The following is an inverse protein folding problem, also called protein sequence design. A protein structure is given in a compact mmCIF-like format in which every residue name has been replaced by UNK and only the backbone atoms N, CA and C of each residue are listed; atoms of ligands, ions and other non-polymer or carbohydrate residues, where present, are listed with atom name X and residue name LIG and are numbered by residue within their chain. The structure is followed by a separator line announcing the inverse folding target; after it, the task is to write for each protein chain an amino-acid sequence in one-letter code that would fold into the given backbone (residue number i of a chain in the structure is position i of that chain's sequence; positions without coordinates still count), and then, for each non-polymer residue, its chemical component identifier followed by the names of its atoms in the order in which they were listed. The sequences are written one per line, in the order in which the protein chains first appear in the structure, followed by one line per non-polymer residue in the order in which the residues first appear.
data_IF_647158840920
#
_entry.id   IF_647158840920
#
_cell.length_a   1.000
_cell.length_b   1.000
_cell.length_c   1.000
_cell.angle_alpha   90.00
_cell.angle_beta   90.00
_cell.angle_gamma   90.00
#
_symmetry.space_group_name_H-M   'P 1'
#
loop_
_entity.id
_entity.type
_entity.pdbx_description
1 polymer ?
2 non-polymer ?
3 non-polymer ?
4 water ?
#
# COMPACT_ATOMS: atom_id res chain seq x y z
N UNK A 5 -24.13 -17.28 1.52
CA UNK A 5 -22.90 -18.17 1.50
C UNK A 5 -22.19 -18.26 0.10
N UNK A 6 -20.83 -18.34 0.11
CA UNK A 6 -19.88 -18.48 -1.05
C UNK A 6 -19.18 -19.85 -1.01
N UNK A 7 -19.00 -20.50 -2.16
CA UNK A 7 -18.25 -21.79 -2.28
C UNK A 7 -16.93 -21.58 -3.03
N UNK A 8 -15.81 -21.83 -2.35
CA UNK A 8 -14.46 -21.86 -2.99
C UNK A 8 -13.78 -23.19 -2.63
N UNK A 9 -13.43 -23.99 -3.64
CA UNK A 9 -12.80 -25.32 -3.47
C UNK A 9 -13.70 -26.16 -2.57
N UNK A 10 -14.98 -26.31 -2.94
CA UNK A 10 -16.02 -27.01 -2.18
C UNK A 10 -16.01 -26.72 -0.67
N UNK A 11 -15.78 -25.45 -0.28
CA UNK A 11 -15.84 -25.00 1.14
C UNK A 11 -16.86 -23.87 1.25
N UNK A 12 -17.71 -23.91 2.28
CA UNK A 12 -18.80 -22.93 2.45
C UNK A 12 -18.31 -21.83 3.39
N UNK A 13 -18.55 -20.59 3.00
CA UNK A 13 -18.32 -19.39 3.82
C UNK A 13 -19.64 -18.62 3.92
N UNK A 14 -20.24 -18.61 5.10
CA UNK A 14 -21.38 -17.71 5.44
C UNK A 14 -20.87 -16.28 5.35
N UNK A 15 -21.32 -15.49 4.38
CA UNK A 15 -21.09 -14.02 4.35
C UNK A 15 -21.60 -13.41 5.66
N UNK A 16 -20.81 -12.53 6.29
CA UNK A 16 -21.23 -11.64 7.40
C UNK A 16 -21.53 -10.26 6.82
N UNK A 17 -20.65 -9.69 6.01
CA UNK A 17 -21.00 -8.44 5.30
C UNK A 17 -19.99 -8.12 4.20
N UNK A 18 -20.44 -7.33 3.24
CA UNK A 18 -19.62 -6.51 2.33
C UNK A 18 -18.68 -5.66 3.18
N UNK A 19 -17.48 -5.43 2.63
CA UNK A 19 -16.38 -4.60 3.18
C UNK A 19 -15.74 -3.77 2.06
N UNK A 20 -15.73 -4.35 0.86
CA UNK A 20 -15.13 -3.73 -0.33
C UNK A 20 -16.03 -3.97 -1.50
N UNK A 21 -15.98 -3.04 -2.46
CA UNK A 21 -16.92 -2.92 -3.60
C UNK A 21 -16.22 -2.14 -4.72
N UNK A 22 -15.47 -2.85 -5.57
CA UNK A 22 -15.00 -2.37 -6.88
C UNK A 22 -16.08 -2.52 -7.92
N UNK A 23 -15.82 -2.09 -9.16
CA UNK A 23 -16.73 -2.22 -10.31
C UNK A 23 -17.05 -3.68 -10.64
N UNK A 24 -16.03 -4.54 -10.74
CA UNK A 24 -16.13 -5.97 -11.11
C UNK A 24 -15.86 -6.89 -9.92
N UNK A 25 -15.79 -6.35 -8.69
CA UNK A 25 -15.26 -7.09 -7.51
C UNK A 25 -15.97 -6.68 -6.20
N UNK A 26 -15.83 -7.56 -5.20
CA UNK A 26 -16.37 -7.41 -3.84
C UNK A 26 -15.35 -8.00 -2.87
N UNK A 27 -15.28 -7.46 -1.64
CA UNK A 27 -14.59 -8.13 -0.50
C UNK A 27 -15.67 -8.40 0.55
N UNK A 28 -15.65 -9.58 1.13
CA UNK A 28 -16.64 -10.06 2.10
C UNK A 28 -15.93 -10.48 3.39
N UNK A 29 -16.43 -10.01 4.52
CA UNK A 29 -16.19 -10.65 5.85
C UNK A 29 -17.04 -11.92 5.89
N UNK A 30 -16.56 -12.97 6.53
CA UNK A 30 -17.04 -14.35 6.20
C UNK A 30 -16.64 -15.30 7.32
N UNK A 31 -17.53 -16.23 7.67
CA UNK A 31 -17.25 -17.28 8.69
C UNK A 31 -17.06 -18.58 7.94
N UNK A 32 -16.06 -19.36 8.29
CA UNK A 32 -15.84 -20.67 7.63
C UNK A 32 -16.66 -21.73 8.39
N UNK A 33 -16.43 -23.01 8.05
CA UNK A 33 -17.07 -24.20 8.67
C UNK A 33 -16.96 -24.10 10.20
N UNK A 34 -15.76 -23.86 10.72
CA UNK A 34 -15.50 -23.73 12.19
C UNK A 34 -15.76 -22.28 12.63
N UNK A 35 -16.46 -21.48 11.84
CA UNK A 35 -16.90 -20.12 12.22
C UNK A 35 -15.71 -19.27 12.68
N UNK A 36 -14.54 -19.39 12.01
CA UNK A 36 -13.41 -18.40 12.07
C UNK A 36 -13.63 -17.35 10.98
N UNK A 37 -13.32 -16.09 11.28
CA UNK A 37 -13.50 -14.95 10.34
C UNK A 37 -12.41 -14.99 9.27
N UNK A 38 -12.77 -14.56 8.06
CA UNK A 38 -11.91 -14.43 6.87
C UNK A 38 -12.46 -13.34 5.95
N UNK A 39 -11.61 -12.73 5.13
CA UNK A 39 -12.02 -11.83 4.04
C UNK A 39 -11.92 -12.65 2.77
N UNK A 40 -12.93 -12.59 1.92
CA UNK A 40 -12.88 -13.23 0.59
C UNK A 40 -13.09 -12.12 -0.43
N UNK A 41 -12.23 -12.09 -1.44
CA UNK A 41 -12.36 -11.13 -2.56
C UNK A 41 -12.94 -11.90 -3.75
N UNK A 42 -14.04 -11.39 -4.30
CA UNK A 42 -14.71 -11.85 -5.53
C UNK A 42 -14.29 -10.92 -6.67
N UNK A 43 -13.84 -11.48 -7.77
CA UNK A 43 -13.68 -10.73 -9.06
C UNK A 43 -14.49 -11.46 -10.16
N UNK A 44 -15.23 -10.69 -10.96
CA UNK A 44 -16.09 -11.17 -12.06
C UNK A 44 -15.36 -10.97 -13.40
N UNK A 45 -15.00 -12.05 -14.07
CA UNK A 45 -14.14 -12.05 -15.28
C UNK A 45 -14.98 -11.97 -16.55
N UNK A 46 -16.29 -12.18 -16.41
CA UNK A 46 -17.27 -12.20 -17.52
C UNK A 46 -16.85 -11.17 -18.58
N UNK A 47 -16.48 -9.95 -18.17
CA UNK A 47 -16.23 -8.81 -19.07
C UNK A 47 -14.72 -8.50 -19.22
N UNK A 48 -13.83 -9.41 -18.86
CA UNK A 48 -12.40 -9.06 -18.70
C UNK A 48 -11.62 -9.36 -19.97
N UNK A 49 -11.03 -8.32 -20.59
CA UNK A 49 -10.10 -8.42 -21.76
C UNK A 49 -8.87 -9.28 -21.40
N UNK A 50 -8.00 -9.59 -22.36
CA UNK A 50 -6.96 -10.62 -22.14
C UNK A 50 -5.85 -10.04 -21.24
N UNK A 51 -5.51 -8.75 -21.37
CA UNK A 51 -4.43 -8.17 -20.52
C UNK A 51 -4.95 -8.16 -19.08
N UNK A 52 -6.09 -7.52 -18.83
CA UNK A 52 -6.71 -7.47 -17.48
C UNK A 52 -6.60 -8.88 -16.89
N UNK A 53 -6.90 -9.93 -17.66
CA UNK A 53 -6.83 -11.34 -17.21
C UNK A 53 -5.38 -11.70 -16.81
N UNK A 54 -4.39 -11.25 -17.57
CA UNK A 54 -2.95 -11.60 -17.34
C UNK A 54 -2.49 -10.87 -16.08
N UNK A 55 -2.85 -9.59 -15.95
CA UNK A 55 -2.64 -8.71 -14.76
C UNK A 55 -3.11 -9.39 -13.46
N UNK A 56 -4.32 -9.95 -13.48
CA UNK A 56 -4.89 -10.70 -12.34
C UNK A 56 -4.01 -11.91 -12.06
N UNK A 57 -3.75 -12.71 -13.09
CA UNK A 57 -2.96 -13.96 -12.98
C UNK A 57 -1.59 -13.65 -12.35
N UNK A 58 -1.00 -12.51 -12.73
CA UNK A 58 0.35 -12.08 -12.29
C UNK A 58 0.29 -11.63 -10.82
N UNK A 59 -0.56 -10.64 -10.53
CA UNK A 59 -0.74 -10.18 -9.15
C UNK A 59 -0.92 -11.43 -8.28
N UNK A 60 -1.82 -12.33 -8.64
CA UNK A 60 -2.15 -13.52 -7.79
C UNK A 60 -0.89 -14.38 -7.68
N UNK A 61 -0.24 -14.70 -8.80
CA UNK A 61 0.96 -15.53 -8.83
C UNK A 61 1.97 -15.01 -7.79
N UNK A 62 2.24 -13.71 -7.83
CA UNK A 62 3.24 -13.01 -7.00
C UNK A 62 2.78 -12.93 -5.54
N UNK A 63 1.49 -12.72 -5.28
CA UNK A 63 0.92 -12.64 -3.91
C UNK A 63 0.96 -14.06 -3.31
N UNK A 64 0.51 -15.04 -4.07
CA UNK A 64 0.74 -16.46 -3.77
C UNK A 64 2.19 -16.63 -3.31
N UNK A 65 3.17 -16.17 -4.08
CA UNK A 65 4.59 -16.57 -3.93
C UNK A 65 5.14 -15.96 -2.64
N UNK A 66 4.84 -14.70 -2.32
CA UNK A 66 5.44 -13.96 -1.18
C UNK A 66 4.70 -14.26 0.13
N UNK A 67 4.07 -15.44 0.24
CA UNK A 67 3.50 -15.92 1.52
C UNK A 67 4.66 -16.23 2.47
N UNK A 68 5.48 -17.24 2.12
CA UNK A 68 6.78 -17.60 2.78
C UNK A 68 7.39 -16.36 3.44
N UNK A 69 7.64 -15.32 2.63
CA UNK A 69 8.69 -14.28 2.82
C UNK A 69 8.42 -13.38 4.03
N UNK A 70 7.21 -12.85 4.18
CA UNK A 70 6.95 -11.67 5.05
C UNK A 70 5.51 -11.70 5.55
N UNK A 71 5.34 -11.63 6.87
CA UNK A 71 4.02 -11.48 7.52
C UNK A 71 3.45 -10.09 7.20
N UNK A 72 4.23 -9.20 6.60
CA UNK A 72 3.79 -7.83 6.22
C UNK A 72 3.15 -7.85 4.82
N UNK A 73 3.05 -9.00 4.16
CA UNK A 73 2.19 -9.17 2.98
C UNK A 73 0.93 -9.89 3.46
N UNK A 74 -0.24 -9.42 3.04
CA UNK A 74 -1.57 -9.99 3.42
C UNK A 74 -1.53 -11.50 3.18
N UNK A 75 -1.81 -12.29 4.22
CA UNK A 75 -1.86 -13.77 4.13
C UNK A 75 -2.93 -14.14 3.10
N UNK A 76 -2.76 -15.27 2.40
CA UNK A 76 -3.68 -15.80 1.37
C UNK A 76 -3.78 -17.31 1.57
N UNK A 77 -4.91 -17.77 2.06
CA UNK A 77 -5.09 -19.14 2.58
C UNK A 77 -5.38 -20.07 1.41
N UNK A 78 -6.06 -19.57 0.38
CA UNK A 78 -6.56 -20.38 -0.77
C UNK A 78 -7.07 -19.43 -1.84
N UNK A 79 -7.30 -19.93 -3.05
CA UNK A 79 -7.94 -19.14 -4.13
C UNK A 79 -8.51 -20.13 -5.15
N UNK A 80 -9.45 -19.66 -5.96
CA UNK A 80 -9.96 -20.44 -7.13
C UNK A 80 -9.96 -19.48 -8.30
N UNK A 81 -9.60 -19.98 -9.46
CA UNK A 81 -9.74 -19.16 -10.69
C UNK A 81 -10.29 -20.06 -11.80
N UNK A 82 -11.11 -19.42 -12.63
CA UNK A 82 -12.13 -20.00 -13.53
C UNK A 82 -12.24 -18.99 -14.66
N UNK A 83 -12.91 -19.28 -15.75
CA UNK A 83 -12.99 -18.30 -16.87
C UNK A 83 -13.98 -17.21 -16.46
N UNK A 84 -14.84 -17.49 -15.48
CA UNK A 84 -15.98 -16.63 -15.08
C UNK A 84 -15.59 -15.77 -13.89
N UNK A 85 -14.95 -16.33 -12.86
CA UNK A 85 -14.66 -15.59 -11.60
C UNK A 85 -13.29 -15.93 -11.00
N UNK A 86 -12.91 -15.12 -10.00
CA UNK A 86 -11.87 -15.38 -8.97
C UNK A 86 -12.45 -15.18 -7.56
N UNK A 87 -12.20 -16.15 -6.66
CA UNK A 87 -12.27 -16.01 -5.19
C UNK A 87 -10.86 -16.14 -4.60
N UNK A 88 -10.49 -15.20 -3.73
CA UNK A 88 -9.26 -15.23 -2.90
C UNK A 88 -9.65 -15.21 -1.41
N UNK A 89 -9.34 -16.29 -0.67
CA UNK A 89 -9.65 -16.39 0.79
C UNK A 89 -8.36 -16.05 1.55
N UNK A 90 -8.48 -15.04 2.42
CA UNK A 90 -7.38 -14.24 3.01
C UNK A 90 -7.67 -13.99 4.50
N UNK A 91 -6.63 -13.86 5.32
CA UNK A 91 -6.78 -13.30 6.68
C UNK A 91 -7.59 -12.00 6.57
N UNK A 92 -8.39 -11.71 7.59
CA UNK A 92 -9.33 -10.56 7.58
C UNK A 92 -8.75 -9.39 8.37
N UNK A 93 -8.89 -8.19 7.85
CA UNK A 93 -8.38 -6.96 8.48
C UNK A 93 -9.31 -6.46 9.57
N UNK A 94 -8.87 -5.39 10.23
CA UNK A 94 -9.70 -4.51 11.09
C UNK A 94 -10.20 -3.37 10.21
N UNK A 95 -9.28 -2.74 9.47
CA UNK A 95 -9.55 -1.48 8.70
C UNK A 95 -8.36 -1.14 7.78
N UNK A 96 -8.63 -0.46 6.67
CA UNK A 96 -7.57 -0.02 5.71
C UNK A 96 -6.87 1.16 6.38
N UNK A 97 -5.94 1.81 5.69
CA UNK A 97 -5.11 2.90 6.24
C UNK A 97 -5.80 4.22 5.94
N UNK A 98 -6.20 4.44 4.69
CA UNK A 98 -6.92 5.67 4.24
C UNK A 98 -8.03 6.00 5.24
N UNK A 99 -8.92 5.03 5.53
CA UNK A 99 -9.90 5.02 6.65
C UNK A 99 -9.26 5.56 7.95
N UNK A 100 -8.30 4.80 8.49
CA UNK A 100 -7.69 5.00 9.83
C UNK A 100 -6.90 6.32 9.91
N UNK A 101 -6.43 6.85 8.78
CA UNK A 101 -5.74 8.16 8.66
C UNK A 101 -6.74 9.33 8.74
N UNK A 102 -7.91 9.19 8.10
CA UNK A 102 -8.98 10.22 8.06
C UNK A 102 -9.47 10.50 9.49
N UNK A 103 -9.85 9.46 10.24
CA UNK A 103 -10.46 9.65 11.58
C UNK A 103 -9.37 10.14 12.54
N UNK A 104 -8.34 9.34 12.79
CA UNK A 104 -7.24 9.73 13.73
C UNK A 104 -6.87 11.19 13.47
N UNK A 105 -6.96 12.03 14.51
CA UNK A 105 -6.46 13.43 14.51
C UNK A 105 -5.07 13.44 15.16
N UNK A 106 -4.87 12.66 16.24
CA UNK A 106 -3.62 12.61 17.04
C UNK A 106 -3.09 11.16 17.18
N UNK A 107 -1.89 10.89 16.64
CA UNK A 107 -1.26 9.52 16.56
C UNK A 107 -0.08 9.42 17.54
N UNK A 108 -0.16 8.42 18.43
CA UNK A 108 0.92 7.96 19.34
C UNK A 108 2.17 7.80 18.47
N UNK A 109 3.36 8.29 18.88
CA UNK A 109 4.56 8.19 18.03
C UNK A 109 5.25 6.81 17.93
N UNK A 110 5.23 6.00 18.99
CA UNK A 110 5.81 4.62 18.97
C UNK A 110 4.98 3.71 18.06
N UNK A 111 3.78 4.13 17.64
CA UNK A 111 2.83 3.35 16.78
C UNK A 111 2.93 3.78 15.30
N UNK A 112 3.09 5.08 15.02
CA UNK A 112 3.45 5.60 13.68
C UNK A 112 4.73 4.91 13.18
N UNK A 113 5.76 4.85 14.02
CA UNK A 113 7.09 4.25 13.71
C UNK A 113 6.95 2.75 13.46
N UNK A 114 6.22 2.03 14.32
CA UNK A 114 5.93 0.58 14.17
C UNK A 114 5.33 0.30 12.79
N UNK A 115 4.48 1.20 12.32
CA UNK A 115 3.73 1.08 11.03
C UNK A 115 4.72 1.35 9.91
N UNK A 116 5.54 2.37 10.06
CA UNK A 116 6.63 2.71 9.11
C UNK A 116 7.58 1.51 8.97
N UNK A 117 8.12 0.97 10.07
CA UNK A 117 8.90 -0.30 10.05
C UNK A 117 8.19 -1.36 9.18
N UNK A 118 6.87 -1.45 9.29
CA UNK A 118 6.00 -2.44 8.62
C UNK A 118 5.93 -2.17 7.11
N UNK A 119 5.68 -0.92 6.73
CA UNK A 119 5.67 -0.50 5.30
C UNK A 119 7.02 -0.83 4.65
N UNK A 120 8.14 -0.56 5.34
CA UNK A 120 9.51 -0.75 4.80
C UNK A 120 9.73 -2.23 4.58
N UNK A 121 9.38 -3.09 5.56
CA UNK A 121 9.58 -4.54 5.41
C UNK A 121 8.80 -4.96 4.17
N UNK A 122 7.52 -4.65 4.09
CA UNK A 122 6.64 -5.03 2.98
C UNK A 122 7.28 -4.63 1.64
N UNK A 123 7.50 -3.32 1.43
CA UNK A 123 8.03 -2.77 0.15
C UNK A 123 9.45 -3.32 -0.12
N UNK A 124 10.23 -3.55 0.94
CA UNK A 124 11.57 -4.18 0.82
C UNK A 124 11.40 -5.52 0.12
N UNK A 125 10.43 -6.33 0.53
CA UNK A 125 10.38 -7.75 0.06
C UNK A 125 9.88 -7.79 -1.40
N UNK A 126 9.02 -6.85 -1.82
CA UNK A 126 8.56 -6.83 -3.23
C UNK A 126 9.70 -6.29 -4.11
N UNK A 127 10.52 -5.39 -3.59
CA UNK A 127 11.70 -4.89 -4.33
C UNK A 127 12.63 -6.08 -4.55
N UNK A 128 12.75 -6.96 -3.57
CA UNK A 128 13.65 -8.14 -3.67
C UNK A 128 13.18 -9.14 -4.74
N UNK A 129 11.94 -9.07 -5.22
CA UNK A 129 11.38 -9.94 -6.30
C UNK A 129 11.14 -9.10 -7.55
N UNK A 130 11.77 -7.94 -7.62
CA UNK A 130 11.76 -7.15 -8.85
C UNK A 130 10.46 -6.43 -9.04
N UNK A 131 9.64 -6.34 -8.00
CA UNK A 131 8.36 -5.58 -8.08
C UNK A 131 8.63 -4.17 -7.57
N UNK A 132 8.46 -3.19 -8.44
CA UNK A 132 8.18 -1.78 -8.07
C UNK A 132 6.66 -1.58 -8.10
N UNK A 133 6.03 -1.21 -6.99
CA UNK A 133 4.55 -1.06 -6.96
C UNK A 133 4.11 0.00 -7.96
N UNK A 134 4.80 1.14 -8.01
CA UNK A 134 4.62 2.27 -8.95
C UNK A 134 3.41 3.16 -8.64
N UNK A 135 2.59 2.83 -7.64
CA UNK A 135 1.45 3.70 -7.25
C UNK A 135 1.14 3.37 -5.80
N UNK A 136 2.03 3.73 -4.88
CA UNK A 136 1.77 3.40 -3.46
C UNK A 136 0.81 4.44 -2.87
N UNK A 137 -0.13 4.00 -2.04
CA UNK A 137 -1.10 4.89 -1.35
C UNK A 137 -1.65 4.15 -0.13
N UNK A 138 -2.09 4.85 0.91
CA UNK A 138 -2.58 4.19 2.13
C UNK A 138 -3.63 3.10 1.88
N UNK A 139 -4.46 3.28 0.84
CA UNK A 139 -5.46 2.28 0.43
C UNK A 139 -4.81 0.90 0.29
N UNK A 140 -3.52 0.86 -0.12
CA UNK A 140 -2.78 -0.37 -0.48
C UNK A 140 -2.33 -1.12 0.77
N UNK A 141 -2.54 -0.55 1.96
CA UNK A 141 -2.21 -1.23 3.24
C UNK A 141 -3.40 -1.30 4.19
N UNK A 142 -3.32 -2.32 5.04
CA UNK A 142 -4.42 -2.86 5.84
C UNK A 142 -3.86 -3.22 7.22
N UNK A 143 -4.54 -2.78 8.27
CA UNK A 143 -4.17 -3.04 9.70
C UNK A 143 -4.77 -4.40 10.07
N UNK A 144 -4.06 -5.25 10.81
CA UNK A 144 -4.41 -6.68 11.04
C UNK A 144 -3.71 -7.17 12.32
N UNK A 145 -4.37 -7.10 13.47
CA UNK A 145 -3.76 -7.34 14.81
C UNK A 145 -2.70 -6.25 15.03
N UNK A 146 -3.10 -5.00 14.80
CA UNK A 146 -2.29 -3.78 15.09
C UNK A 146 -1.06 -3.67 14.23
N UNK A 147 -0.83 -4.71 13.40
CA UNK A 147 0.27 -4.85 12.41
C UNK A 147 -0.22 -4.34 11.07
N UNK A 148 0.59 -3.54 10.36
CA UNK A 148 0.23 -2.96 9.04
C UNK A 148 0.66 -3.93 7.93
N UNK A 149 -0.16 -4.12 6.88
CA UNK A 149 0.11 -5.13 5.83
C UNK A 149 -0.21 -4.61 4.44
N UNK A 150 0.67 -4.89 3.49
CA UNK A 150 0.43 -4.65 2.04
C UNK A 150 -0.45 -5.80 1.47
N UNK A 151 -1.40 -5.42 0.61
CA UNK A 151 -2.47 -6.34 0.15
C UNK A 151 -2.40 -6.48 -1.37
N UNK A 152 -1.65 -5.61 -2.04
CA UNK A 152 -1.50 -5.69 -3.52
C UNK A 152 -0.17 -5.07 -4.00
N UNK A 153 0.14 -5.30 -5.28
CA UNK A 153 1.47 -5.11 -5.87
C UNK A 153 1.41 -4.12 -7.04
N UNK A 154 0.28 -3.48 -7.26
CA UNK A 154 0.14 -2.50 -8.36
C UNK A 154 0.25 -3.12 -9.74
N UNK A 155 0.09 -4.45 -9.84
CA UNK A 155 0.18 -5.21 -11.11
C UNK A 155 -1.23 -5.31 -11.75
N UNK A 156 -2.18 -5.96 -11.07
CA UNK A 156 -3.60 -6.00 -11.47
C UNK A 156 -4.14 -4.58 -11.65
N UNK A 157 -5.31 -4.42 -12.27
CA UNK A 157 -5.81 -3.08 -12.70
C UNK A 157 -7.31 -2.98 -12.39
N UNK A 173 -9.45 8.71 -5.99
CA UNK A 173 -8.68 9.17 -7.16
C UNK A 173 -7.63 10.22 -6.79
N UNK A 175 -3.85 11.96 -5.85
CA UNK A 175 -2.70 12.18 -6.72
C UNK A 175 -1.53 12.77 -5.92
N UNK A 176 -1.61 12.80 -4.59
CA UNK A 176 -0.65 13.48 -3.68
C UNK A 176 0.62 12.63 -3.56
N UNK A 177 0.47 11.31 -3.69
CA UNK A 177 1.50 10.27 -3.45
C UNK A 177 2.35 10.05 -4.71
N UNK A 178 1.96 10.63 -5.83
CA UNK A 178 2.64 10.47 -7.15
C UNK A 178 4.05 11.07 -7.06
N UNK A 179 5.11 10.30 -7.38
CA UNK A 179 6.48 10.83 -7.36
C UNK A 179 6.84 11.62 -8.61
N UNK A 180 7.82 12.54 -8.52
CA UNK A 180 8.19 13.42 -9.64
C UNK A 180 8.49 12.68 -10.96
N UNK A 181 9.36 11.68 -10.91
CA UNK A 181 9.80 10.94 -12.12
C UNK A 181 8.57 10.38 -12.86
N UNK A 182 7.47 10.09 -12.15
CA UNK A 182 6.21 9.53 -12.71
C UNK A 182 5.63 10.52 -13.73
N UNK A 183 5.78 11.83 -13.48
CA UNK A 183 5.11 12.93 -14.22
C UNK A 183 5.88 13.18 -15.51
N UNK A 184 7.15 12.79 -15.53
CA UNK A 184 8.03 12.85 -16.73
C UNK A 184 8.08 11.47 -17.39
N UNK A 185 6.96 10.74 -17.36
CA UNK A 185 6.68 9.54 -18.21
C UNK A 185 5.95 10.00 -19.48
N UNK A 186 5.96 11.31 -19.72
CA UNK A 186 4.90 12.02 -20.46
C UNK A 186 5.48 13.33 -20.99
N UNK A 198 11.42 2.68 -17.80
CA UNK A 198 12.17 3.27 -16.65
C UNK A 198 11.25 3.46 -15.45
N UNK A 199 11.27 2.50 -14.50
CA UNK A 199 10.66 2.71 -13.15
C UNK A 199 11.53 1.99 -12.11
N UNK A 200 12.24 2.77 -11.29
CA UNK A 200 13.18 2.28 -10.25
C UNK A 200 12.48 2.24 -8.89
N UNK A 201 12.94 1.38 -7.98
CA UNK A 201 12.28 1.21 -6.69
C UNK A 201 12.24 2.52 -5.87
N UNK A 202 13.09 3.49 -6.19
CA UNK A 202 13.08 4.85 -5.59
C UNK A 202 11.64 5.40 -5.60
N UNK A 203 10.89 5.21 -6.69
CA UNK A 203 9.50 5.72 -6.89
C UNK A 203 8.68 5.40 -5.64
N UNK A 204 8.72 4.14 -5.20
CA UNK A 204 8.03 3.63 -3.98
C UNK A 204 8.47 4.44 -2.75
N UNK A 205 9.76 4.75 -2.64
CA UNK A 205 10.31 5.47 -1.45
C UNK A 205 9.61 6.83 -1.31
N UNK A 206 9.52 7.61 -2.40
CA UNK A 206 8.75 8.88 -2.47
C UNK A 206 7.38 8.69 -1.83
N UNK A 207 6.59 7.78 -2.40
CA UNK A 207 5.20 7.48 -1.97
C UNK A 207 5.18 7.12 -0.48
N UNK A 208 6.06 6.22 -0.01
CA UNK A 208 6.14 5.90 1.44
C UNK A 208 6.42 7.22 2.18
N UNK A 209 7.36 8.01 1.69
CA UNK A 209 7.55 9.39 2.19
C UNK A 209 6.21 10.08 2.40
N UNK A 210 5.49 10.30 1.30
CA UNK A 210 4.25 11.13 1.25
C UNK A 210 3.33 10.68 2.39
N UNK A 211 3.24 9.37 2.62
CA UNK A 211 2.39 8.73 3.67
C UNK A 211 2.95 9.12 5.03
N UNK A 212 4.27 9.11 5.18
CA UNK A 212 4.90 9.31 6.50
C UNK A 212 4.68 10.77 6.89
N UNK A 213 4.90 11.68 5.94
CA UNK A 213 4.57 13.13 6.00
C UNK A 213 3.13 13.33 6.51
N UNK A 214 2.12 12.80 5.82
CA UNK A 214 0.71 12.84 6.27
C UNK A 214 0.68 12.35 7.73
N UNK A 215 1.31 11.22 8.01
CA UNK A 215 1.32 10.56 9.35
C UNK A 215 1.98 11.44 10.43
N UNK A 216 2.71 12.51 10.08
CA UNK A 216 3.30 13.44 11.10
C UNK A 216 2.76 14.87 10.97
N UNK A 217 2.58 15.39 9.75
CA UNK A 217 2.03 16.76 9.51
C UNK A 217 0.54 16.69 9.14
N UNK A 218 -0.18 15.63 9.56
CA UNK A 218 -1.64 15.50 9.50
C UNK A 218 -2.23 15.64 8.09
N UNK A 219 -1.38 15.77 7.06
CA UNK A 219 -1.79 16.00 5.63
C UNK A 219 -0.62 15.68 4.68
N UNK A 220 -0.88 15.46 3.39
CA UNK A 220 0.21 15.19 2.40
C UNK A 220 0.90 16.51 2.06
N UNK A 221 2.05 16.48 1.34
CA UNK A 221 2.82 17.69 1.05
C UNK A 221 2.10 18.74 0.20
N UNK A 222 1.35 18.29 -0.80
CA UNK A 222 0.71 19.18 -1.81
C UNK A 222 -0.80 19.10 -1.65
N UNK A 223 -1.28 18.91 -0.42
CA UNK A 223 -2.73 18.82 -0.07
C UNK A 223 -3.36 20.22 -0.19
N UNK A 224 -2.58 21.28 0.04
CA UNK A 224 -3.05 22.69 -0.03
C UNK A 224 -3.37 23.06 -1.48
N UNK A 225 -2.49 22.75 -2.44
CA UNK A 225 -2.61 23.21 -3.86
C UNK A 225 -3.75 22.46 -4.54
N UNK A 226 -4.98 22.97 -4.46
CA UNK A 226 -6.21 22.24 -4.93
C UNK A 226 -6.25 22.23 -6.46
N UNK A 227 -5.74 23.26 -7.15
CA UNK A 227 -5.76 23.28 -8.64
C UNK A 227 -4.68 22.32 -9.18
N UNK A 228 -5.14 21.22 -9.79
CA UNK A 228 -4.37 19.99 -10.06
C UNK A 228 -3.29 20.26 -11.11
N UNK A 229 -3.54 21.14 -12.08
CA UNK A 229 -2.57 21.43 -13.18
C UNK A 229 -1.30 22.00 -12.56
N UNK A 230 -1.44 22.76 -11.46
CA UNK A 230 -0.34 23.44 -10.73
C UNK A 230 0.26 22.49 -9.68
N UNK A 231 -0.57 21.70 -8.98
CA UNK A 231 -0.11 20.67 -8.01
C UNK A 231 0.90 19.73 -8.67
N UNK A 232 0.70 19.38 -9.95
CA UNK A 232 1.68 18.61 -10.77
C UNK A 232 2.97 19.42 -10.90
N UNK A 233 2.85 20.71 -11.23
CA UNK A 233 3.99 21.64 -11.48
C UNK A 233 4.82 21.81 -10.21
N UNK A 234 4.18 21.77 -9.03
CA UNK A 234 4.82 21.89 -7.70
C UNK A 234 5.71 20.66 -7.44
N UNK A 235 5.21 19.47 -7.74
CA UNK A 235 5.90 18.17 -7.50
C UNK A 235 7.22 18.18 -8.27
N UNK A 236 7.23 18.67 -9.50
CA UNK A 236 8.44 18.61 -10.38
C UNK A 236 9.40 19.79 -10.10
N UNK A 237 8.96 20.88 -9.45
CA UNK A 237 9.72 22.16 -9.38
C UNK A 237 10.75 22.14 -8.24
N UNK A 238 12.08 22.17 -8.55
CA UNK A 238 13.11 22.14 -7.50
C UNK A 238 13.15 23.43 -6.66
N UNK A 239 12.91 24.58 -7.29
CA UNK A 239 12.94 25.92 -6.63
C UNK A 239 11.68 26.07 -5.72
N UNK A 240 10.63 25.29 -5.96
CA UNK A 240 9.55 25.05 -4.97
C UNK A 240 10.13 24.22 -3.82
N UNK A 241 9.83 24.57 -2.58
CA UNK A 241 10.44 23.97 -1.36
C UNK A 241 9.34 23.31 -0.52
N UNK A 242 9.38 21.98 -0.35
CA UNK A 242 8.46 21.28 0.59
C UNK A 242 8.86 21.74 1.99
N UNK A 243 7.87 21.97 2.85
CA UNK A 243 8.06 22.60 4.19
C UNK A 243 8.06 21.49 5.25
N UNK A 244 9.15 21.36 6.01
CA UNK A 244 9.27 20.41 7.14
C UNK A 244 9.35 21.19 8.46
N UNK A 245 8.19 21.52 9.06
CA UNK A 245 8.16 22.04 10.42
C UNK A 245 9.12 21.31 11.35
N UNK A 246 10.00 22.06 12.04
CA UNK A 246 10.84 21.54 13.15
C UNK A 246 9.91 20.81 14.13
N UNK A 247 10.40 19.70 14.69
CA UNK A 247 9.58 18.82 15.56
C UNK A 247 10.50 18.04 16.51
N UNK A 248 9.95 17.31 17.50
CA UNK A 248 10.77 16.63 18.48
C UNK A 248 11.69 15.54 17.92
N UNK A 249 11.17 14.70 17.03
CA UNK A 249 12.02 13.61 16.49
C UNK A 249 12.76 14.18 15.29
N UNK A 250 14.01 14.60 15.49
CA UNK A 250 14.77 15.15 14.35
C UNK A 250 14.97 14.02 13.34
N UNK A 251 15.21 12.80 13.82
CA UNK A 251 15.44 11.66 12.91
C UNK A 251 14.27 11.61 11.92
N UNK A 252 13.07 11.41 12.43
CA UNK A 252 11.84 11.43 11.59
C UNK A 252 11.88 12.61 10.61
N UNK A 253 12.29 13.81 11.01
CA UNK A 253 12.35 14.97 10.08
C UNK A 253 13.35 14.64 8.96
N UNK A 254 14.47 14.01 9.33
CA UNK A 254 15.55 13.65 8.37
C UNK A 254 15.00 12.61 7.36
N UNK A 255 14.39 11.52 7.84
CA UNK A 255 13.80 10.47 6.95
C UNK A 255 12.94 11.13 5.85
N UNK A 256 11.99 11.99 6.25
CA UNK A 256 10.97 12.63 5.35
C UNK A 256 11.67 13.43 4.25
N UNK A 257 12.69 14.22 4.62
CA UNK A 257 13.47 15.05 3.67
C UNK A 257 14.21 14.12 2.70
N UNK A 258 14.80 13.05 3.23
CA UNK A 258 15.60 12.06 2.45
C UNK A 258 14.68 11.23 1.55
N UNK A 259 13.48 10.90 2.06
CA UNK A 259 12.43 10.21 1.28
C UNK A 259 11.86 11.13 0.18
N UNK A 260 11.88 12.45 0.34
CA UNK A 260 11.17 13.37 -0.60
C UNK A 260 12.16 14.20 -1.44
N UNK A 261 13.37 13.70 -1.68
CA UNK A 261 14.34 14.36 -2.60
C UNK A 261 13.86 14.11 -4.03
N UNK A 262 13.73 15.13 -4.86
CA UNK A 262 13.15 15.04 -6.23
C UNK A 262 13.99 14.11 -7.09
N UNK A 263 15.32 14.29 -7.10
CA UNK A 263 16.25 13.45 -7.89
C UNK A 263 16.28 12.05 -7.28
N UNK A 264 15.69 11.01 -7.94
CA UNK A 264 15.59 9.69 -7.32
C UNK A 264 16.96 9.06 -6.98
N UNK A 265 18.04 9.38 -7.69
CA UNK A 265 19.39 8.81 -7.41
C UNK A 265 19.93 9.43 -6.11
N UNK A 266 19.41 10.58 -5.70
CA UNK A 266 19.79 11.25 -4.41
C UNK A 266 18.83 10.84 -3.28
N UNK A 267 17.61 10.40 -3.61
CA UNK A 267 16.65 9.77 -2.66
C UNK A 267 17.28 8.56 -1.96
N UNK A 268 16.76 8.24 -0.79
CA UNK A 268 17.31 7.21 0.13
C UNK A 268 16.72 5.84 -0.23
N UNK A 269 17.54 4.80 -0.26
CA UNK A 269 17.10 3.44 -0.65
C UNK A 269 16.33 2.77 0.49
N UNK A 270 15.48 1.80 0.20
CA UNK A 270 14.81 0.99 1.26
C UNK A 270 15.89 0.38 2.16
N UNK A 271 16.95 -0.25 1.63
CA UNK A 271 18.05 -0.74 2.48
C UNK A 271 18.64 0.34 3.39
N UNK A 272 18.80 1.56 2.90
CA UNK A 272 19.33 2.69 3.68
C UNK A 272 18.32 2.98 4.81
N UNK A 273 17.05 3.24 4.48
CA UNK A 273 15.95 3.54 5.44
C UNK A 273 15.87 2.50 6.57
N UNK A 274 16.13 1.23 6.29
CA UNK A 274 16.10 0.11 7.27
C UNK A 274 17.25 0.23 8.29
N UNK A 275 18.30 1.00 7.98
CA UNK A 275 19.49 1.17 8.85
C UNK A 275 19.54 2.58 9.44
N UNK A 276 18.54 3.42 9.13
CA UNK A 276 18.44 4.82 9.57
C UNK A 276 18.19 4.83 11.07
N UNK A 277 18.73 5.82 11.82
CA UNK A 277 18.50 5.87 13.26
C UNK A 277 17.00 5.77 13.61
N UNK A 278 16.14 6.44 12.82
CA UNK A 278 14.68 6.56 13.09
C UNK A 278 14.08 5.16 13.35
N UNK A 279 14.47 4.14 12.59
CA UNK A 279 13.86 2.78 12.71
C UNK A 279 14.74 1.94 13.63
N UNK A 280 15.93 2.44 13.99
CA UNK A 280 17.01 1.64 14.63
C UNK A 280 17.19 2.03 16.12
N UNK A 281 17.26 3.34 16.44
CA UNK A 281 17.49 3.88 17.82
C UNK A 281 16.23 3.68 18.68
N UNK A 282 16.33 2.88 19.75
CA UNK A 282 15.30 2.67 20.79
C UNK A 282 15.65 3.50 22.03
#
# INVERSE_FOLDING_TARGET
GSNECISVKGRIYSILKQIGSGGSSKVFQVLNEKKQIYAIKYVNLEEADNQTLDSYRNEIAYLNKLQQHSDKIIRLYDYEITDQYIYMVMECGNIDLNSWLKKKKSIDPWERKSYWKNMLEAVHTIHQHGIVHSDLKPANFLIVDGMLKLIDFGIANQMQPDTTSVVKDSQVGXVNYMPPEAIKDMSSSRENGKSKSKISPKSDVWSLGCILYYMTYGKTPFQQIINQISKLHAIIDPNHEIEFPDIPEKDLQDVLKCCLKRDPKQRISIPELLAHPYVQIQTHPVNQMAKGTT
#
